data_IF_492480678998
#
_entry.id   IF_492480678998
#
_cell.length_a   1.000
_cell.length_b   1.000
_cell.length_c   1.000
_cell.angle_alpha   90.00
_cell.angle_beta   90.00
_cell.angle_gamma   90.00
#
_symmetry.space_group_name_H-M   'P 1'
#
loop_
_entity.id
_entity.type
_entity.pdbx_description
1 polymer ?
#
# COMPACT_ATOMS: atom_id res chain seq x y z
N UNK A 1 11.02 9.58 -12.39
CA UNK A 1 10.73 8.29 -11.53
C UNK A 1 9.51 7.15 -11.97
N UNK A 2 9.15 6.49 -13.25
CA UNK A 2 8.31 5.51 -13.34
C UNK A 2 8.92 4.51 -14.64
N UNK A 3 10.62 4.94 -14.83
CA UNK A 3 11.20 4.60 -15.89
C UNK A 3 12.07 3.37 -15.16
N UNK A 4 12.38 2.26 -16.02
CA UNK A 4 13.26 1.39 -15.05
C UNK A 4 14.00 0.51 -16.43
N UNK A 5 15.46 0.76 -16.15
CA UNK A 5 16.34 -0.05 -17.42
C UNK A 5 16.57 -1.30 -17.16
N UNK A 6 16.65 -1.74 -18.14
CA UNK A 6 16.81 -3.33 -18.51
C UNK A 6 17.86 -3.67 -18.10
N UNK A 7 18.65 -4.53 -16.87
CA UNK A 7 19.67 -4.81 -17.29
C UNK A 7 19.61 -6.69 -17.53
N UNK A 8 20.87 -7.21 -17.90
CA UNK A 8 21.20 -7.80 -18.35
C UNK A 8 20.40 -9.28 -19.36
N UNK A 9 19.37 -8.34 -20.17
CA UNK A 9 18.94 -9.12 -20.85
C UNK A 9 17.31 -9.45 -20.20
N UNK A 10 17.13 -9.41 -18.35
CA UNK A 10 16.21 -9.75 -17.91
C UNK A 10 14.85 -8.77 -17.32
N UNK A 11 14.39 -8.78 -18.50
CA UNK A 11 12.88 -8.21 -18.94
C UNK A 11 11.94 -8.31 -17.82
N UNK A 12 11.84 -10.00 -17.08
CA UNK A 12 10.81 -9.87 -16.85
C UNK A 12 11.28 -9.37 -14.78
N UNK A 13 12.29 -8.93 -14.53
CA UNK A 13 12.45 -8.56 -13.02
C UNK A 13 12.58 -7.09 -13.41
N UNK A 14 12.54 -6.39 -14.54
CA UNK A 14 12.52 -4.75 -14.60
C UNK A 14 11.09 -4.67 -14.92
N UNK A 15 9.95 -5.66 -15.59
CA UNK A 15 8.74 -5.48 -15.15
C UNK A 15 7.93 -5.61 -14.02
N UNK A 16 8.90 -6.40 -13.31
CA UNK A 16 8.33 -6.78 -11.80
C UNK A 16 8.86 -5.53 -10.81
N UNK A 17 10.06 -4.72 -11.15
CA UNK A 17 10.53 -3.14 -10.81
C UNK A 17 9.64 -1.80 -11.20
N UNK A 18 9.12 -2.09 -11.92
CA UNK A 18 8.39 -1.20 -12.73
C UNK A 18 6.96 -1.51 -12.25
N UNK A 19 5.99 -2.73 -12.16
CA UNK A 19 5.01 -2.66 -11.35
C UNK A 19 4.81 -2.45 -9.39
N UNK A 20 5.50 -2.92 -8.80
CA UNK A 20 6.39 -2.37 -7.50
C UNK A 20 6.04 -0.58 -7.44
N UNK A 21 6.86 0.06 -8.57
CA UNK A 21 6.95 1.43 -8.64
C UNK A 21 5.67 2.00 -8.60
N UNK A 22 4.83 1.98 -9.93
CA UNK A 22 3.93 2.16 -9.53
C UNK A 22 2.63 2.14 -8.25
N UNK A 23 3.08 0.54 -8.11
CA UNK A 23 2.12 0.61 -7.13
C UNK A 23 2.16 1.16 -6.07
N UNK A 24 3.52 1.62 -5.56
CA UNK A 24 4.25 2.40 -4.21
C UNK A 24 3.48 4.07 -4.49
N UNK A 25 3.42 4.07 -5.93
CA UNK A 25 3.07 5.23 -5.74
C UNK A 25 1.52 5.60 -6.45
N UNK A 26 0.73 4.16 -6.27
CA UNK A 26 -0.91 4.55 -5.85
C UNK A 26 -1.11 4.56 -7.29
N UNK A 27 -0.33 4.51 -8.43
CA UNK A 27 -0.63 4.85 -10.12
C UNK A 27 -2.34 4.38 -10.28
N UNK A 28 -2.32 3.38 -10.66
CA UNK A 28 -3.40 2.52 -10.85
C UNK A 28 -4.64 2.39 -9.87
N UNK A 29 -3.96 3.03 -9.01
CA UNK A 29 -5.40 3.08 -7.80
C UNK A 29 -5.90 4.59 -8.24
N UNK A 30 -5.48 5.70 -8.43
CA UNK A 30 -5.40 7.34 -8.92
C UNK A 30 -6.52 6.78 -10.29
N UNK A 31 -5.34 6.10 -10.71
CA UNK A 31 -6.34 5.88 -12.54
C UNK A 31 -7.33 5.82 -12.49
N UNK A 32 -7.69 4.29 -11.36
CA UNK A 32 -8.99 4.00 -11.05
C UNK A 32 -10.06 4.94 -10.54
N UNK A 33 -9.51 5.39 -9.26
CA UNK A 33 -10.24 6.28 -8.70
C UNK A 33 -10.98 8.03 -9.48
N UNK A 34 -9.65 8.31 -10.34
CA UNK A 34 -9.95 9.43 -11.44
C UNK A 34 -10.65 8.75 -12.79
N UNK A 35 -11.54 8.10 -12.96
CA UNK A 35 -11.66 7.44 -14.08
C UNK A 35 -13.54 8.17 -14.40
N UNK A 36 -14.01 8.32 -13.09
CA UNK A 36 -15.73 9.24 -12.74
C UNK A 36 -15.19 10.15 -11.48
N UNK A 37 -15.90 11.31 -11.68
CA UNK A 37 -15.80 12.06 -10.64
C UNK A 37 -16.36 12.04 -9.22
N UNK A 38 -15.71 12.11 -8.12
CA UNK A 38 -16.23 11.92 -6.72
C UNK A 38 -16.45 13.02 -6.51
N UNK A 39 -17.57 13.42 -5.58
CA UNK A 39 -18.55 14.36 -5.07
C UNK A 39 -17.46 14.18 -3.98
N UNK A 40 -16.78 16.20 -3.29
CA UNK A 40 -16.76 16.00 -2.45
C UNK A 40 -16.79 15.34 -0.88
N UNK A 41 -18.48 15.38 -0.79
CA UNK A 41 -18.39 14.65 0.58
C UNK A 41 -18.13 12.96 0.64
N UNK A 42 -18.20 12.51 0.07
CA UNK A 42 -18.07 11.05 -0.34
C UNK A 42 -16.65 10.74 -0.70
N UNK A 43 -15.87 11.89 -1.14
CA UNK A 43 -14.35 11.59 -1.21
C UNK A 43 -13.85 11.69 0.80
N UNK A 44 -14.29 12.73 0.81
CA UNK A 44 -13.84 13.08 2.07
C UNK A 44 -14.25 11.80 3.51
N UNK A 45 -15.63 11.19 2.84
CA UNK A 45 -16.15 9.77 4.27
C UNK A 45 -14.78 8.90 3.88
N UNK A 46 -14.92 8.39 2.44
CA UNK A 46 -13.99 7.54 1.99
C UNK A 46 -12.79 7.53 2.90
N UNK A 47 -11.67 9.44 2.26
CA UNK A 47 -10.53 9.09 2.77
C UNK A 47 -10.31 9.10 4.31
N UNK A 48 -11.36 9.72 5.18
CA UNK A 48 -11.50 9.26 6.71
C UNK A 48 -11.68 8.14 6.95
N UNK A 49 -12.13 6.94 6.43
CA UNK A 49 -12.44 5.49 6.73
C UNK A 49 -11.21 4.77 6.32
N UNK A 50 -10.25 4.91 5.17
CA UNK A 50 -9.17 4.82 4.99
C UNK A 50 -8.41 4.82 5.52
N UNK A 51 -8.33 6.55 6.29
CA UNK A 51 -7.09 6.16 6.89
C UNK A 51 -7.40 5.72 8.75
N UNK A 52 -8.82 5.58 8.58
CA UNK A 52 -8.96 4.62 10.13
C UNK A 52 -8.69 3.73 10.01
N UNK A 53 -8.82 2.69 8.64
CA UNK A 53 -8.66 1.20 8.81
C UNK A 53 -7.28 1.15 8.52
N UNK A 54 -6.11 2.06 8.01
CA UNK A 54 -4.73 1.92 8.54
C UNK A 54 -4.51 1.79 9.97
N UNK A 55 -5.15 3.09 10.38
CA UNK A 55 -4.59 3.10 11.89
C UNK A 55 -4.60 2.06 12.33
N UNK A 56 -5.90 1.47 12.82
CA UNK A 56 -6.24 0.35 13.25
C UNK A 56 -5.54 -0.69 13.07
N UNK A 57 -5.31 -0.67 11.57
CA UNK A 57 -4.37 -1.90 10.99
C UNK A 57 -2.98 -2.08 11.51
N UNK A 58 -2.28 -0.99 12.08
CA UNK A 58 -0.78 -1.01 12.16
C UNK A 58 -1.25 -1.07 13.62
N UNK A 59 -2.22 -0.41 14.95
CA UNK A 59 -2.18 -0.86 16.17
C UNK A 59 -2.33 -2.17 16.36
N UNK A 60 -3.24 -2.73 15.62
CA UNK A 60 -3.48 -4.14 15.49
C UNK A 60 -2.27 -4.82 15.72
N UNK A 61 -1.08 -4.57 14.57
CA UNK A 61 -0.21 -5.19 14.07
C UNK A 61 0.56 -5.22 15.26
N UNK A 62 0.64 -4.11 15.91
CA UNK A 62 2.10 -3.68 17.08
C UNK A 62 1.72 -4.37 18.26
N UNK A 63 -0.07 -4.35 18.57
CA UNK A 63 0.05 -5.57 19.54
C UNK A 63 -0.29 -6.74 19.07
N UNK A 64 -0.15 -7.60 18.88
CA UNK A 64 0.08 -8.72 17.67
C UNK A 64 1.54 -9.33 18.50
N UNK A 65 2.39 -8.25 17.34
CA UNK A 65 4.17 -8.17 17.89
C UNK A 65 4.31 -8.31 19.22
N UNK A 66 3.48 -7.45 20.28
CA UNK A 66 4.11 -7.66 21.15
C UNK A 66 3.88 -8.61 21.95
N UNK A 67 2.37 -9.42 21.98
CA UNK A 67 1.70 -10.66 23.01
C UNK A 67 3.00 -11.70 22.00
N UNK A 68 3.38 -11.74 20.81
CA UNK A 68 4.40 -12.51 20.16
C UNK A 68 5.78 -12.77 20.76
N UNK A 69 6.03 -11.44 21.20
CA UNK A 69 7.87 -10.98 21.66
C UNK A 69 7.23 -11.71 23.19
N UNK A 70 6.40 -11.34 24.23
CA UNK A 70 6.26 -11.86 25.60
C UNK A 70 6.08 -13.32 25.36
N UNK A 71 5.23 -14.06 24.67
CA UNK A 71 5.39 -15.49 24.22
C UNK A 71 6.11 -16.36 24.28
N UNK A 72 7.79 -15.64 23.09
CA UNK A 72 8.76 -16.06 22.63
C UNK A 72 9.72 -15.99 23.93
N UNK A 73 9.49 -14.82 25.39
CA UNK A 73 10.25 -14.72 26.24
C UNK A 73 9.42 -15.75 27.03
N UNK A 74 8.88 -16.82 27.18
CA UNK A 74 8.64 -18.31 28.01
C UNK A 74 7.47 -17.67 28.85
N UNK A 75 6.50 -17.18 28.53
CA UNK A 75 5.11 -17.13 28.70
C UNK A 75 4.52 -18.19 28.22
#
# INVERSE_FOLDING_TARGET
GRSVRVTDGNLADSFAKLNNILSRNKVRQQLYLNNRHEKKGPKRRRLQSERWRRLFAHEVRKNVQLVTKIRKRGA
#
